data_IF_929583197247
#
_entry.id   IF_929583197247
#
_cell.length_a   1.000
_cell.length_b   1.000
_cell.length_c   1.000
_cell.angle_alpha   90.00
_cell.angle_beta   90.00
_cell.angle_gamma   90.00
#
_symmetry.space_group_name_H-M   'P 1'
#
loop_
_entity.id
_entity.type
_entity.pdbx_description
1 polymer ?
#
# COMPACT_ATOMS: atom_id res chain seq x y z
N UNK A 1 29.12 8.76 22.17
CA UNK A 1 27.36 9.67 21.37
C UNK A 1 28.08 9.81 19.53
N UNK A 2 28.79 9.36 18.97
CA UNK A 2 29.16 9.86 18.20
C UNK A 2 28.63 8.43 17.11
N UNK A 3 28.15 7.10 17.88
CA UNK A 3 27.79 6.16 17.44
C UNK A 3 26.26 5.97 17.16
N UNK A 4 25.43 6.80 18.13
CA UNK A 4 24.02 6.91 18.09
C UNK A 4 23.40 7.63 16.74
N UNK A 5 24.18 8.62 16.07
CA UNK A 5 24.02 8.88 15.05
C UNK A 5 23.99 8.24 13.88
N UNK A 6 25.36 7.20 14.03
CA UNK A 6 25.23 6.38 12.90
C UNK A 6 23.75 5.63 12.80
N UNK A 7 23.36 4.76 13.67
CA UNK A 7 22.48 3.76 14.12
C UNK A 7 21.36 4.75 13.41
N UNK A 8 20.72 6.29 13.54
CA UNK A 8 19.51 6.60 13.33
C UNK A 8 19.12 6.52 11.80
N UNK A 9 20.39 6.99 11.00
CA UNK A 9 20.76 7.15 9.91
C UNK A 9 20.60 5.83 8.91
N UNK A 10 20.73 4.82 9.80
CA UNK A 10 20.48 3.29 8.93
C UNK A 10 19.05 2.88 9.01
N UNK A 11 18.47 3.36 10.33
CA UNK A 11 17.44 2.90 10.79
C UNK A 11 15.88 3.52 9.67
N UNK A 12 16.59 4.83 8.65
CA UNK A 12 15.83 5.38 8.13
C UNK A 12 15.36 5.05 6.51
N UNK A 13 17.07 3.89 5.78
CA UNK A 13 16.65 3.32 5.18
C UNK A 13 15.69 2.21 4.90
N UNK A 14 15.49 1.96 5.97
CA UNK A 14 14.22 0.51 6.10
C UNK A 14 12.73 0.75 5.85
N UNK A 15 12.19 1.87 6.29
CA UNK A 15 11.12 2.22 5.76
C UNK A 15 10.51 2.54 4.59
N UNK A 16 11.24 2.93 3.47
CA UNK A 16 10.48 3.20 2.51
C UNK A 16 10.69 2.47 1.44
N UNK A 17 8.95 2.29 0.92
CA UNK A 17 8.79 1.76 -0.62
C UNK A 17 9.81 2.09 -1.59
N UNK A 18 9.61 0.86 -2.81
CA UNK A 18 9.51 1.53 -4.03
C UNK A 18 8.79 2.56 -4.36
N UNK A 19 8.96 4.03 -4.55
CA UNK A 19 7.68 4.95 -5.11
C UNK A 19 7.19 4.49 -6.76
N UNK A 20 5.95 4.38 -6.80
CA UNK A 20 5.38 4.18 -7.73
C UNK A 20 3.91 4.83 -8.17
N UNK A 21 3.85 5.48 -9.09
CA UNK A 21 3.39 6.73 -9.91
C UNK A 21 2.27 5.79 -10.91
N UNK A 22 2.48 4.18 -10.92
CA UNK A 22 0.88 3.89 -11.27
C UNK A 22 0.07 3.21 -10.58
N UNK A 23 -1.34 2.34 -11.29
CA UNK A 23 -2.40 2.48 -10.58
C UNK A 23 -1.93 1.32 -9.27
N UNK A 24 -0.72 0.95 -8.98
CA UNK A 24 -0.86 0.32 -7.77
C UNK A 24 -1.13 -1.25 -8.17
N UNK A 25 -1.71 -1.97 -8.94
CA UNK A 25 -2.18 -3.04 -9.07
C UNK A 25 -1.35 -3.99 -9.25
N UNK A 26 -1.30 -5.21 -8.16
CA UNK A 26 -0.77 -6.54 -7.78
C UNK A 26 -1.13 -7.06 -8.86
N UNK A 27 -0.33 -8.72 -9.51
CA UNK A 27 -0.78 -9.81 -9.54
C UNK A 27 -1.08 -10.72 -8.76
N UNK A 28 -1.02 -10.51 -7.00
CA UNK A 28 -1.66 -11.26 -5.96
C UNK A 28 -0.78 -12.50 -6.25
N UNK A 29 0.96 -12.27 -5.73
CA UNK A 29 1.66 -12.96 -5.61
C UNK A 29 1.31 -13.89 -3.81
N UNK A 30 2.31 -14.89 -3.41
CA UNK A 30 1.86 -15.34 -2.32
C UNK A 30 2.24 -14.05 -0.63
N UNK A 31 3.11 -13.36 -0.97
CA UNK A 31 3.32 -12.35 -0.10
C UNK A 31 1.57 -10.55 -0.48
N UNK A 32 1.52 -10.82 -1.58
CA UNK A 32 0.05 -9.99 -1.55
C UNK A 32 -1.18 -10.73 -1.44
N UNK A 33 -1.52 -12.08 -1.58
CA UNK A 33 -2.48 -13.34 -1.19
C UNK A 33 -2.62 -12.81 0.69
N UNK A 34 -1.26 -12.93 1.01
CA UNK A 34 -1.23 -12.84 2.10
C UNK A 34 -2.22 -11.61 2.86
N UNK A 35 -1.33 -10.08 2.37
CA UNK A 35 -2.23 -8.97 2.42
C UNK A 35 -3.45 -8.61 2.43
N UNK A 36 -4.06 -9.44 1.00
CA UNK A 36 -5.24 -9.57 0.43
C UNK A 36 -5.58 -7.88 -0.19
N UNK A 37 -5.65 -6.93 0.54
CA UNK A 37 -6.00 -5.63 -0.07
C UNK A 37 -5.03 -4.82 -0.04
N UNK A 38 -5.18 -3.92 -1.35
CA UNK A 38 -3.98 -3.08 -1.68
C UNK A 38 -4.78 -1.62 -2.04
N UNK A 39 -3.70 -0.64 -1.43
CA UNK A 39 -3.91 0.69 -2.25
C UNK A 39 -3.91 0.75 -3.52
N UNK A 40 -5.27 1.69 -4.26
CA UNK A 40 -5.46 2.13 -5.33
C UNK A 40 -4.11 3.24 -5.47
N UNK A 41 -3.55 3.88 -6.16
CA UNK A 41 -2.73 5.09 -6.04
C UNK A 41 -2.81 6.22 -6.96
N UNK A 42 -4.08 6.04 -7.70
CA UNK A 42 -4.61 6.86 -8.38
C UNK A 42 -6.17 7.47 -7.60
N UNK A 43 -7.15 6.66 -6.95
CA UNK A 43 -8.11 7.11 -6.56
C UNK A 43 -8.53 6.29 -4.66
N UNK A 44 -8.07 7.32 -4.06
CA UNK A 44 -8.46 6.91 -2.49
C UNK A 44 -9.51 6.02 -1.70
N UNK A 45 -10.83 6.23 -2.88
CA UNK A 45 -11.99 5.72 -3.02
C UNK A 45 -11.99 4.28 -3.43
N UNK A 46 -10.78 3.83 -3.86
CA UNK A 46 -10.82 2.65 -4.63
C UNK A 46 -9.99 1.52 -4.10
N UNK A 47 -9.57 0.07 -3.92
CA UNK A 47 -8.56 -0.94 -3.77
C UNK A 47 -9.02 -1.67 -4.52
N UNK A 48 -7.49 -1.87 -4.66
CA UNK A 48 -7.41 -3.64 -5.54
C UNK A 48 -7.27 -4.71 -3.93
N UNK A 49 -7.76 -5.65 -4.41
CA UNK A 49 -8.48 -7.22 -3.62
C UNK A 49 -7.89 -8.18 -4.75
N UNK A 50 -6.98 -9.17 -3.73
CA UNK A 50 -6.27 -10.32 -4.19
C UNK A 50 -7.56 -11.46 -3.85
N UNK A 51 -8.06 -11.70 -4.98
CA UNK A 51 -8.96 -13.07 -4.72
C UNK A 51 -8.69 -14.70 -5.17
N UNK A 52 -7.57 -14.42 -6.32
CA UNK A 52 -6.96 -15.57 -6.87
C UNK A 52 -5.20 -15.27 -6.97
N UNK A 53 -4.49 -16.04 -6.54
CA UNK A 53 -3.03 -16.11 -6.63
C UNK A 53 -2.57 -16.11 -8.37
N UNK A 54 -1.58 -15.43 -8.31
CA UNK A 54 -0.61 -15.15 -9.47
C UNK A 54 -1.85 -14.68 -10.66
N UNK A 55 -2.55 -13.72 -10.31
CA UNK A 55 -3.70 -13.03 -10.81
C UNK A 55 -3.98 -11.47 -10.56
N UNK A 56 -3.84 -10.92 -11.82
CA UNK A 56 -4.09 -9.38 -11.32
C UNK A 56 -5.62 -8.90 -10.50
N UNK A 57 -5.25 -8.23 -9.43
CA UNK A 57 -6.31 -8.26 -8.36
C UNK A 57 -7.65 -7.77 -8.92
N UNK A 58 -8.62 -7.36 -8.36
CA UNK A 58 -9.83 -6.94 -8.69
C UNK A 58 -10.28 -5.41 -7.65
N UNK A 59 -10.73 -4.47 -9.01
CA UNK A 59 -10.99 -3.40 -8.36
C UNK A 59 -12.23 -3.46 -7.67
N UNK A 60 -12.07 -2.89 -6.28
CA UNK A 60 -12.95 -2.66 -4.98
C UNK A 60 -12.99 -1.37 -4.76
N UNK A 61 -14.17 -0.60 -4.07
CA UNK A 61 -14.75 0.77 -3.39
C UNK A 61 -14.87 0.60 -2.44
N UNK A 62 -14.18 1.75 -1.45
CA UNK A 62 -14.97 1.82 0.14
C UNK A 62 -15.97 2.25 0.07
N UNK A 63 -17.04 2.20 0.91
CA UNK A 63 -18.63 2.34 1.53
C UNK A 63 -18.25 3.60 1.45
N UNK A 64 -19.69 4.69 0.95
CA UNK A 64 -19.83 6.17 1.12
C UNK A 64 -18.75 6.84 1.97
N UNK A 65 -18.19 7.61 2.26
CA UNK A 65 -17.36 8.74 3.21
C UNK A 65 -16.14 7.61 3.18
N UNK A 66 -16.22 6.63 2.89
CA UNK A 66 -14.58 5.77 2.80
C UNK A 66 -13.31 5.80 2.05
N UNK A 67 -12.20 6.02 2.38
CA UNK A 67 -10.88 5.72 2.07
C UNK A 67 -10.30 4.47 2.49
N UNK A 68 -9.39 4.84 1.36
CA UNK A 68 -8.98 3.05 1.21
C UNK A 68 -6.94 3.44 2.66
N UNK A 69 -6.75 3.01 3.24
CA UNK A 69 -5.85 2.96 3.86
C UNK A 69 -4.58 1.86 4.10
N UNK A 70 -3.70 2.13 3.90
CA UNK A 70 -2.90 1.21 3.55
C UNK A 70 -2.00 0.73 4.54
N UNK A 71 -2.16 1.05 5.77
CA UNK A 71 -1.64 1.23 6.72
C UNK A 71 -2.00 -0.13 7.37
N UNK A 72 -3.59 0.39 7.59
CA UNK A 72 -4.58 -0.58 8.74
C UNK A 72 -5.39 -1.62 7.34
N UNK A 73 -4.77 -1.59 6.15
CA UNK A 73 -5.46 -2.23 5.43
C UNK A 73 -6.95 -2.48 5.24
N UNK A 74 -7.57 -1.18 5.24
CA UNK A 74 -9.00 -0.87 5.48
C UNK A 74 -9.56 0.11 4.76
N UNK A 75 -11.01 0.44 4.81
CA UNK A 75 -11.81 1.69 4.25
C UNK A 75 -11.56 2.56 5.89
N UNK A 76 -11.59 3.57 5.89
CA UNK A 76 -11.56 4.88 6.97
C UNK A 76 -12.18 6.00 6.64
N UNK A 77 -12.48 6.75 7.60
CA UNK A 77 -13.36 7.67 7.10
C UNK A 77 -12.67 8.72 6.72
N UNK A 78 -13.12 9.37 5.53
CA UNK A 78 -12.61 10.35 4.52
C UNK A 78 -11.79 11.81 5.40
N UNK A 79 -12.53 12.14 6.80
CA UNK A 79 -11.90 13.03 7.20
C UNK A 79 -10.85 12.72 8.16
N UNK A 80 -10.48 11.28 8.24
CA UNK A 80 -9.64 10.86 9.29
C UNK A 80 -8.16 10.76 7.81
N UNK A 81 -8.52 10.44 6.94
CA UNK A 81 -7.24 9.86 5.75
C UNK A 81 -6.81 11.22 5.15
N UNK A 82 -5.41 10.72 5.38
CA UNK A 82 -4.06 11.26 4.79
C UNK A 82 -3.36 10.86 3.73
N UNK A 83 -2.78 11.71 2.59
CA UNK A 83 -2.02 10.99 1.39
C UNK A 83 -0.75 10.75 2.00
N UNK A 84 -0.47 9.50 1.55
CA UNK A 84 1.06 8.88 1.85
C UNK A 84 1.19 8.94 0.45
N UNK A 85 2.96 8.64 0.77
CA UNK A 85 3.40 8.08 -0.95
C UNK A 85 3.52 6.90 -1.08
N UNK A 86 3.08 7.08 -2.30
CA UNK A 86 2.42 5.57 -3.24
C UNK A 86 3.46 4.48 -3.42
N UNK A 87 3.15 3.23 -3.05
CA UNK A 87 4.18 2.18 -2.94
C UNK A 87 4.20 1.12 -4.11
N UNK A 88 4.63 0.59 -4.63
CA UNK A 88 4.83 -0.63 -5.57
C UNK A 88 4.69 -1.81 -5.07
N UNK A 89 4.02 -2.21 -5.61
CA UNK A 89 3.51 -3.59 -4.78
C UNK A 89 4.62 -4.84 -5.12
N UNK A 90 4.70 -5.92 -4.02
CA UNK A 90 5.63 -7.05 -4.26
C UNK A 90 5.98 -7.47 -6.16
N UNK A 91 4.95 -7.58 -7.02
CA UNK A 91 5.15 -8.54 -7.46
C UNK A 91 5.53 -7.85 -9.27
N UNK A 92 5.45 -6.05 -8.85
CA UNK A 92 5.78 -5.34 -9.71
C UNK A 92 7.52 -4.93 -9.43
N UNK A 93 8.41 -5.37 -8.37
CA UNK A 93 9.29 -5.25 -8.33
C UNK A 93 10.57 -5.36 -9.85
#
# INVERSE_FOLDING_TARGET
>A
MKFLFALAALLALAAGCIRDDSDGRPDCNAAEMTARLWRNNWDPTAFWECTTANSPAEPRRCPTEGMFSEATRTCINWADWAWTPTCRPPSKE
#
